data_IF_607705917746
#
_entry.id   IF_607705917746
#
_cell.length_a   1.000
_cell.length_b   1.000
_cell.length_c   1.000
_cell.angle_alpha   90.00
_cell.angle_beta   90.00
_cell.angle_gamma   90.00
#
_symmetry.space_group_name_H-M   'P 1'
#
loop_
_entity.id
_entity.type
_entity.pdbx_description
1 polymer ?
#
# COMPACT_ATOMS: atom_id res chain seq x y z
N UNK A 1 -28.62 -52.29 -1.43
CA UNK A 1 -26.83 -51.63 -1.08
C UNK A 1 -27.44 -50.01 -1.07
N UNK A 2 -27.61 -49.57 0.09
CA UNK A 2 -27.58 -47.84 0.21
C UNK A 2 -26.53 -47.50 -0.08
N UNK A 3 -26.24 -45.79 -0.78
CA UNK A 3 -25.24 -45.28 -1.12
C UNK A 3 -24.72 -44.71 0.18
N UNK A 4 -23.69 -45.20 0.34
CA UNK A 4 -22.76 -44.49 1.59
C UNK A 4 -22.76 -42.88 1.29
N UNK A 5 -23.50 -41.92 1.64
CA UNK A 5 -23.28 -40.42 1.53
C UNK A 5 -22.12 -40.19 2.20
N UNK A 6 -20.68 -40.16 1.77
CA UNK A 6 -19.43 -39.98 2.02
C UNK A 6 -19.89 -38.00 2.21
N UNK A 7 -19.78 -37.40 3.57
CA UNK A 7 -19.95 -36.12 3.59
C UNK A 7 -18.97 -35.48 3.21
N UNK A 8 -18.72 -34.81 1.80
CA UNK A 8 -17.78 -34.35 1.04
C UNK A 8 -17.46 -33.46 2.28
N UNK A 9 -15.48 -33.55 2.49
CA UNK A 9 -15.35 -32.38 3.10
C UNK A 9 -15.02 -31.49 1.74
N UNK A 10 -15.67 -30.16 2.34
CA UNK A 10 -15.15 -28.95 1.39
C UNK A 10 -13.84 -28.31 1.85
N UNK A 11 -13.45 -28.16 0.55
CA UNK A 11 -12.26 -27.27 0.70
C UNK A 11 -12.84 -26.16 -0.20
N UNK A 12 -12.45 -24.80 0.67
CA UNK A 12 -12.33 -23.48 0.03
C UNK A 12 -11.37 -23.19 -1.38
N UNK A 13 -11.80 -22.71 -2.50
CA UNK A 13 -10.72 -22.53 -3.41
C UNK A 13 -11.08 -20.77 -3.73
N UNK A 14 -10.09 -20.39 -4.91
CA UNK A 14 -10.12 -19.12 -5.28
C UNK A 14 -9.22 -18.91 -6.60
N UNK A 15 -9.76 -18.59 -7.90
CA UNK A 15 -9.08 -18.96 -9.04
C UNK A 15 -8.89 -17.27 -9.63
N UNK A 16 -7.95 -16.72 -9.72
CA UNK A 16 -8.01 -16.19 -10.74
C UNK A 16 -7.88 -15.91 -12.21
N UNK A 17 -8.68 -15.61 -13.17
CA UNK A 17 -8.56 -15.31 -14.53
C UNK A 17 -8.28 -13.80 -15.02
N UNK A 18 -8.12 -13.41 -16.03
CA UNK A 18 -7.83 -12.24 -16.88
C UNK A 18 -9.26 -11.13 -16.62
N UNK A 19 -10.19 -11.27 -16.57
CA UNK A 19 -11.65 -10.35 -16.52
C UNK A 19 -12.40 -11.22 -14.78
N UNK A 20 -12.72 -12.36 -14.62
CA UNK A 20 -13.10 -12.68 -13.73
C UNK A 20 -12.06 -13.22 -12.36
N UNK A 21 -12.76 -13.66 -11.30
CA UNK A 21 -12.36 -14.40 -10.23
C UNK A 21 -13.52 -15.59 -9.70
N UNK A 22 -13.25 -16.55 -10.05
CA UNK A 22 -14.18 -17.96 -9.15
C UNK A 22 -14.04 -17.90 -7.70
N UNK A 23 -14.66 -18.05 -6.71
CA UNK A 23 -14.58 -18.51 -6.54
C UNK A 23 -15.30 -19.34 -5.25
N UNK A 24 -14.58 -20.60 -4.94
CA UNK A 24 -16.19 -21.37 -4.62
C UNK A 24 -15.72 -22.92 -3.17
N UNK A 25 -16.19 -23.73 -3.40
CA UNK A 25 -15.92 -24.96 -2.47
C UNK A 25 -15.81 -26.19 -3.56
N UNK A 26 -14.69 -26.90 -3.31
CA UNK A 26 -14.36 -28.13 -4.06
C UNK A 26 -14.58 -29.59 -2.95
N UNK A 27 -15.01 -30.69 -3.25
CA UNK A 27 -14.63 -31.82 -2.66
C UNK A 27 -12.67 -32.06 -2.76
N UNK A 28 -12.44 -31.71 -0.87
CA UNK A 28 -11.26 -32.05 -0.98
C UNK A 28 -10.65 -33.77 -1.38
N UNK A 29 -10.91 -34.74 -1.26
CA UNK A 29 -11.18 -35.75 -1.34
C UNK A 29 -10.29 -35.95 -3.12
N UNK A 30 -11.43 -35.12 -3.95
CA UNK A 30 -11.79 -35.80 -5.12
C UNK A 30 -11.19 -34.64 -6.09
N UNK A 31 -11.13 -33.48 -5.98
CA UNK A 31 -11.03 -32.37 -6.36
C UNK A 31 -11.96 -31.79 -6.66
N UNK A 32 -12.91 -32.06 -7.19
CA UNK A 32 -13.94 -31.85 -7.79
C UNK A 32 -15.29 -30.67 -7.08
N UNK A 33 -14.97 -29.51 -8.40
CA UNK A 33 -15.98 -28.46 -7.90
C UNK A 33 -17.12 -28.71 -7.54
N UNK A 34 -17.72 -28.52 -5.97
CA UNK A 34 -19.05 -29.09 -5.71
C UNK A 34 -19.86 -27.56 -5.58
N UNK A 35 -19.54 -26.50 -5.70
CA UNK A 35 -20.08 -24.97 -6.27
C UNK A 35 -18.96 -24.31 -6.23
N UNK A 36 -19.58 -22.96 -6.68
CA UNK A 36 -18.23 -21.84 -7.23
C UNK A 36 -19.06 -20.22 -7.97
N UNK A 37 -18.87 -19.37 -7.44
CA UNK A 37 -19.72 -18.03 -8.15
C UNK A 37 -18.16 -17.26 -9.02
N UNK A 38 -18.67 -16.61 -10.32
CA UNK A 38 -17.69 -15.80 -10.72
C UNK A 38 -18.00 -14.39 -10.45
N UNK A 39 -16.83 -13.89 -9.79
CA UNK A 39 -17.08 -12.29 -9.44
C UNK A 39 -16.18 -11.78 -10.92
N UNK A 40 -16.41 -10.75 -11.07
CA UNK A 40 -15.46 -9.38 -12.10
C UNK A 40 -14.77 -8.87 -11.13
N UNK A 41 -13.24 -8.59 -11.72
CA UNK A 41 -12.18 -8.52 -11.44
C UNK A 41 -12.40 -7.03 -11.30
N UNK A 42 -13.42 -6.53 -11.90
CA UNK A 42 -13.38 -4.88 -11.26
C UNK A 42 -14.09 -4.57 -10.15
N UNK A 43 -15.18 -5.47 -9.94
CA UNK A 43 -16.05 -5.72 -8.56
C UNK A 43 -14.88 -6.09 -7.32
N UNK A 44 -14.10 -6.68 -7.04
CA UNK A 44 -12.96 -7.34 -6.22
C UNK A 44 -12.22 -5.80 -6.22
N UNK A 45 -11.32 -5.58 -7.47
CA UNK A 45 -10.76 -4.51 -7.21
C UNK A 45 -11.34 -2.86 -6.49
N UNK A 46 -11.98 -2.68 -7.50
CA UNK A 46 -13.04 -1.69 -6.52
C UNK A 46 -13.42 -2.12 -4.98
N UNK A 47 -13.81 -2.96 -4.59
CA UNK A 47 -14.10 -3.40 -3.22
C UNK A 47 -12.85 -3.76 -2.20
N UNK A 48 -11.76 -3.76 -3.04
CA UNK A 48 -10.27 -3.88 -2.54
C UNK A 48 -10.04 -2.32 -2.35
N UNK A 49 -9.94 -1.22 -3.22
CA UNK A 49 -9.84 -0.06 -3.26
C UNK A 49 -10.11 0.92 -2.12
N UNK A 50 -11.61 0.48 -1.97
CA UNK A 50 -13.12 0.95 -1.07
C UNK A 50 -12.58 1.03 0.12
N UNK A 51 -11.41 -0.49 0.69
CA UNK A 51 -11.14 -0.44 2.02
C UNK A 51 -9.65 -0.57 2.08
N UNK A 52 -8.82 -0.25 1.28
CA UNK A 52 -7.46 0.06 1.08
C UNK A 52 -7.61 1.58 1.68
N UNK A 53 -6.96 1.72 3.11
CA UNK A 53 -6.41 2.82 3.33
C UNK A 53 -4.59 2.78 3.24
N UNK A 54 -3.97 4.04 2.83
CA UNK A 54 -2.74 4.31 3.15
C UNK A 54 -2.19 5.00 3.88
N UNK A 55 -1.65 4.45 5.33
CA UNK A 55 -1.04 5.47 6.26
C UNK A 55 0.33 5.73 5.61
N UNK A 56 0.86 6.81 6.23
CA UNK A 56 2.41 7.45 5.58
C UNK A 56 2.63 8.33 6.69
N UNK A 57 3.51 7.78 7.35
CA UNK A 57 4.77 8.39 8.02
C UNK A 57 6.07 8.86 7.79
N UNK A 58 6.17 10.11 8.48
CA UNK A 58 7.60 10.10 8.88
C UNK A 58 8.67 9.83 10.34
N UNK A 59 9.72 8.75 9.62
CA UNK A 59 10.60 8.35 10.47
C UNK A 59 11.38 8.99 11.40
N UNK A 60 11.56 8.87 12.48
CA UNK A 60 12.75 9.70 13.44
C UNK A 60 13.66 10.07 12.52
N UNK A 61 14.35 9.19 11.30
CA UNK A 61 15.84 9.59 10.68
C UNK A 61 15.34 10.20 9.38
N UNK A 62 14.35 10.18 9.07
CA UNK A 62 13.95 11.37 7.75
C UNK A 62 13.31 10.50 6.74
N UNK A 63 13.22 8.74 7.03
CA UNK A 63 12.21 8.25 5.84
C UNK A 63 10.85 8.40 5.70
N UNK A 64 9.90 8.67 4.54
CA UNK A 64 8.93 8.43 4.96
C UNK A 64 8.79 6.50 4.31
N UNK A 65 8.00 5.90 5.57
CA UNK A 65 7.28 4.65 5.25
C UNK A 65 5.70 4.87 5.13
N UNK A 66 5.49 4.57 3.58
CA UNK A 66 4.03 3.84 3.56
C UNK A 66 3.37 2.28 3.90
N UNK A 67 2.21 2.10 4.47
CA UNK A 67 1.94 0.86 4.26
C UNK A 67 0.41 1.15 4.10
N UNK A 68 -0.55 -0.05 3.93
CA UNK A 68 -1.65 -0.48 4.07
C UNK A 68 -2.28 -0.93 5.13
N UNK A 69 -3.24 0.03 5.43
CA UNK A 69 -4.31 -0.08 6.91
C UNK A 69 -5.58 -0.61 6.30
N UNK A 70 -5.81 -1.28 6.84
CA UNK A 70 -7.38 -2.02 6.94
C UNK A 70 -8.01 -3.41 6.90
N UNK A 71 -8.84 -3.85 6.36
CA UNK A 71 -9.40 -5.46 6.46
C UNK A 71 -8.43 -6.25 5.28
N UNK A 72 -7.63 -5.29 4.73
CA UNK A 72 -6.41 -6.21 3.33
C UNK A 72 -5.16 -6.41 3.81
N UNK A 73 -4.99 -5.14 4.92
CA UNK A 73 -3.41 -4.96 5.14
C UNK A 73 -2.73 -6.99 5.09
N UNK A 74 -3.57 -7.80 5.49
CA UNK A 74 -2.52 -9.17 5.63
C UNK A 74 -2.47 -9.28 3.69
N UNK A 75 -3.16 -8.61 2.97
CA UNK A 75 -3.02 -8.82 1.92
C UNK A 75 -1.80 -8.40 1.05
N UNK A 76 -1.39 -7.03 1.86
CA UNK A 76 -0.68 -5.90 1.17
C UNK A 76 0.81 -5.85 2.09
N UNK A 77 1.77 -6.98 2.24
CA UNK A 77 2.78 -7.27 3.03
C UNK A 77 4.23 -6.37 3.04
N UNK A 78 3.95 -5.24 1.94
CA UNK A 78 4.84 -4.43 1.45
C UNK A 78 5.00 -3.30 2.07
N UNK A 79 5.86 -2.92 3.34
CA UNK A 79 6.17 -1.73 3.88
C UNK A 79 7.54 -1.03 3.20
N UNK A 80 6.89 -0.62 2.46
CA UNK A 80 8.12 0.65 1.32
C UNK A 80 8.69 1.91 2.38
N UNK A 81 9.80 1.98 2.30
CA UNK A 81 10.12 3.11 2.88
C UNK A 81 11.25 3.80 1.85
N UNK A 82 11.16 5.51 1.93
CA UNK A 82 11.57 6.32 0.94
C UNK A 82 12.76 7.36 1.89
N UNK A 83 13.86 7.65 1.59
CA UNK A 83 14.01 8.99 2.47
C UNK A 83 13.19 10.23 1.46
N UNK A 84 13.21 11.26 2.61
CA UNK A 84 12.97 12.54 2.31
C UNK A 84 13.88 13.61 1.04
N UNK A 85 14.96 13.44 0.61
CA UNK A 85 15.87 13.60 0.23
C UNK A 85 15.51 12.96 -1.24
N UNK A 86 15.46 12.25 -1.11
CA UNK A 86 15.47 10.54 -2.36
C UNK A 86 13.76 11.67 -3.47
N UNK A 87 12.51 12.06 -2.13
CA UNK A 87 11.66 12.41 -2.99
C UNK A 87 11.69 13.53 -3.59
N UNK A 88 12.91 14.32 -3.16
CA UNK A 88 13.03 15.98 -3.53
C UNK A 88 13.65 15.57 -4.66
N UNK A 89 14.61 15.01 -4.75
CA UNK A 89 15.54 14.32 -6.15
C UNK A 89 15.07 14.35 -7.57
N UNK A 90 13.81 13.34 -7.38
CA UNK A 90 13.28 12.56 -7.88
C UNK A 90 11.90 14.27 -8.31
N UNK A 91 11.39 14.76 -7.40
CA UNK A 91 10.37 15.36 -8.30
C UNK A 91 11.35 16.67 -8.95
N UNK A 92 12.64 17.41 -8.53
CA UNK A 92 13.48 18.08 -9.42
C UNK A 92 14.36 17.62 -10.20
N UNK A 93 13.93 16.21 -10.96
CA UNK A 93 14.20 15.34 -12.12
C UNK A 93 13.53 16.71 -13.16
N UNK A 94 14.54 17.06 -14.20
CA UNK A 94 14.15 17.57 -15.68
C UNK A 94 12.41 16.79 -15.95
N UNK A 95 12.22 15.47 -16.24
CA UNK A 95 11.72 14.78 -16.54
C UNK A 95 10.19 14.73 -15.81
N UNK A 96 10.02 15.22 -14.09
CA UNK A 96 9.02 15.15 -13.44
C UNK A 96 8.73 16.65 -13.58
N UNK A 97 9.48 17.55 -13.30
CA UNK A 97 9.09 19.18 -13.85
C UNK A 97 8.24 19.45 -14.80
N UNK A 98 8.28 18.64 -15.81
CA UNK A 98 7.80 18.94 -17.22
C UNK A 98 6.39 17.97 -16.97
N UNK A 99 6.16 16.70 -16.38
CA UNK A 99 5.22 16.55 -16.02
C UNK A 99 3.75 16.93 -15.43
N UNK A 100 4.50 17.56 -14.29
CA UNK A 100 3.70 18.06 -13.36
C UNK A 100 3.60 19.48 -13.50
N UNK A 101 4.23 20.28 -15.23
CA UNK A 101 4.08 21.90 -15.16
C UNK A 101 4.81 22.59 -14.10
N UNK A 102 5.54 21.99 -13.54
CA UNK A 102 5.98 22.81 -12.25
C UNK A 102 6.47 24.59 -12.50
N UNK A 103 6.52 25.45 -11.94
CA UNK A 103 6.96 26.72 -12.24
C UNK A 103 8.26 26.64 -11.06
N UNK A 104 8.87 27.96 -11.40
CA UNK A 104 9.83 28.31 -10.85
C UNK A 104 9.81 29.21 -9.49
N UNK A 105 8.28 29.71 -9.50
CA UNK A 105 7.64 30.26 -8.77
C UNK A 105 7.32 29.07 -7.60
N UNK A 106 7.30 27.98 -7.79
CA UNK A 106 6.52 26.49 -7.10
C UNK A 106 7.84 25.92 -6.33
N UNK A 107 8.67 25.74 -7.20
CA UNK A 107 10.15 25.67 -6.79
C UNK A 107 10.50 26.31 -5.66
N UNK A 108 10.57 27.50 -6.11
CA UNK A 108 10.83 28.80 -5.10
C UNK A 108 10.25 28.39 -3.39
N UNK A 109 8.67 28.31 -3.79
CA UNK A 109 7.82 27.88 -2.28
C UNK A 109 8.65 26.36 -1.98
N UNK A 110 8.55 25.43 -2.77
CA UNK A 110 9.51 24.27 -2.32
C UNK A 110 10.40 24.56 -1.32
N UNK A 111 11.42 24.97 -1.83
CA UNK A 111 13.12 25.87 -1.55
C UNK A 111 12.90 26.56 0.14
N UNK A 112 11.71 27.38 0.01
CA UNK A 112 11.37 28.06 1.56
C UNK A 112 10.76 27.23 2.66
N UNK A 113 10.07 26.09 1.95
CA UNK A 113 9.81 25.18 2.77
C UNK A 113 10.26 23.87 3.54
N UNK A 114 11.73 23.75 2.64
CA UNK A 114 12.71 22.68 3.14
C UNK A 114 13.83 23.84 4.23
N UNK A 115 14.11 24.53 3.90
CA UNK A 115 14.76 25.52 4.58
C UNK A 115 13.90 25.94 5.97
N UNK A 116 12.84 26.12 6.27
CA UNK A 116 12.20 26.10 7.36
C UNK A 116 12.03 24.26 7.94
N UNK A 117 11.86 23.50 7.37
CA UNK A 117 12.25 22.06 7.91
C UNK A 117 13.56 22.03 8.64
N UNK A 118 14.73 22.42 8.02
CA UNK A 118 16.03 22.64 8.00
C UNK A 118 16.03 23.39 9.52
N UNK A 119 15.75 24.47 9.55
CA UNK A 119 15.80 25.47 11.02
C UNK A 119 15.00 24.54 11.94
N UNK A 120 13.58 23.85 11.86
CA UNK A 120 13.13 23.51 13.37
C UNK A 120 14.00 22.49 13.31
N UNK A 121 14.45 21.33 12.91
CA UNK A 121 15.32 20.28 13.56
C UNK A 121 16.36 20.77 13.75
N UNK A 122 17.05 21.80 13.06
CA UNK A 122 17.81 22.54 14.11
C UNK A 122 17.99 23.18 15.49
N UNK A 123 17.25 23.34 16.15
CA UNK A 123 16.18 23.95 16.54
C UNK A 123 16.34 23.37 17.86
N UNK A 124 15.16 22.10 17.15
CA UNK A 124 15.64 21.16 18.42
C UNK A 124 16.23 19.92 18.57
N UNK A 125 17.49 20.17 17.70
CA UNK A 125 18.47 19.26 18.18
C UNK A 125 19.33 20.28 19.18
N UNK A 126 19.13 21.99 19.13
CA UNK A 126 20.09 22.49 20.14
C UNK A 126 19.49 22.76 21.18
N UNK A 127 17.88 22.34 21.61
CA UNK A 127 17.36 22.26 22.34
C UNK A 127 17.44 20.70 23.43
N UNK A 128 17.59 19.80 22.54
CA UNK A 128 18.57 18.70 22.94
C UNK A 128 19.48 18.35 23.60
N UNK A 129 20.27 19.18 23.00
CA UNK A 129 21.83 19.28 23.50
C UNK A 129 21.96 20.56 24.70
N UNK A 130 20.85 21.62 25.20
CA UNK A 130 20.86 22.01 26.32
C UNK A 130 20.28 21.31 27.49
N UNK A 131 19.64 20.05 27.24
CA UNK A 131 18.91 19.70 28.47
C UNK A 131 19.59 18.48 28.88
N UNK A 132 21.09 18.13 28.26
CA UNK A 132 21.89 16.87 28.32
C UNK A 132 22.71 17.43 29.61
N UNK A 133 22.93 18.48 29.66
CA UNK A 133 23.76 19.59 30.09
C UNK A 133 23.43 19.75 31.90
#
# INVERSE_FOLDING_TARGET
MSPETVDPTLGAFAKYGQSTATVGYRDASTGRVIASIEIPAQVIERAVLENASVEITLLGDGEIASAVAGSASDCFSARTSVPVDHLVDVFVSSGNLHKEEATEADLRTLLERLQRSVQAVERTISLLKRAAK
#
